data_IF_825909873673
#
_entry.id   IF_825909873673
#
_cell.length_a   1.000
_cell.length_b   1.000
_cell.length_c   1.000
_cell.angle_alpha   90.00
_cell.angle_beta   90.00
_cell.angle_gamma   90.00
#
_symmetry.space_group_name_H-M   'P 1'
#
loop_
_entity.id
_entity.type
_entity.pdbx_description
1 polymer ?
#
# COMPACT_ATOMS: atom_id res chain seq x y z
N UNK A 1 1.95 -16.56 14.59
CA UNK A 1 1.26 -16.44 13.48
C UNK A 1 0.28 -17.34 13.06
N UNK A 2 -0.88 -17.22 12.55
CA UNK A 2 -1.72 -18.71 12.74
C UNK A 2 -1.29 -19.27 10.95
N UNK A 3 -0.86 -18.37 10.16
CA UNK A 3 -0.55 -18.00 8.38
C UNK A 3 0.44 -19.76 8.65
N UNK A 4 1.75 -19.27 9.42
CA UNK A 4 2.86 -19.58 9.35
C UNK A 4 2.85 -21.56 10.19
N UNK A 5 1.71 -21.45 10.85
CA UNK A 5 1.57 -22.64 11.67
C UNK A 5 0.80 -23.37 11.05
N UNK A 6 -0.26 -23.16 10.01
CA UNK A 6 -1.20 -24.35 9.16
C UNK A 6 -1.18 -24.18 7.90
N UNK A 7 0.02 -23.50 7.17
CA UNK A 7 0.95 -23.68 6.37
C UNK A 7 2.50 -23.39 6.42
N UNK A 8 2.60 -24.60 4.88
CA UNK A 8 4.39 -24.86 5.30
C UNK A 8 4.83 -23.45 4.21
N UNK A 9 5.24 -22.32 5.41
CA UNK A 9 5.40 -21.10 4.46
C UNK A 9 6.23 -20.54 5.21
N UNK A 10 7.38 -19.93 5.02
CA UNK A 10 8.09 -18.58 5.79
C UNK A 10 7.51 -17.38 5.48
N UNK A 11 7.37 -16.57 6.41
CA UNK A 11 6.96 -15.26 6.17
C UNK A 11 7.81 -14.26 7.23
N UNK A 12 8.05 -13.54 6.65
CA UNK A 12 9.09 -12.42 6.70
C UNK A 12 9.07 -11.64 6.69
N UNK A 13 9.32 -10.91 7.65
CA UNK A 13 8.76 -8.68 7.64
C UNK A 13 9.93 -8.22 7.74
N UNK A 14 9.82 -7.02 7.07
CA UNK A 14 11.08 -6.12 7.03
C UNK A 14 10.33 -4.77 7.76
N UNK A 15 11.58 -3.95 8.35
CA UNK A 15 11.91 -2.50 8.14
C UNK A 15 12.64 -1.65 7.67
N UNK A 16 11.50 -0.78 6.86
CA UNK A 16 12.46 0.03 6.04
C UNK A 16 12.08 1.93 6.53
N UNK A 17 13.21 2.40 5.96
CA UNK A 17 12.78 3.91 6.45
C UNK A 17 11.80 4.52 5.89
N UNK A 18 11.19 5.83 6.48
CA UNK A 18 9.86 6.08 6.14
C UNK A 18 9.86 7.15 6.22
N UNK A 19 8.77 8.25 5.90
CA UNK A 19 8.74 9.72 6.34
C UNK A 19 9.99 10.33 5.46
N UNK A 20 10.36 11.51 5.73
CA UNK A 20 11.61 12.12 4.98
C UNK A 20 12.83 11.05 4.79
N UNK A 21 13.31 10.68 6.00
CA UNK A 21 14.27 9.76 5.83
C UNK A 21 14.24 8.65 4.63
N UNK A 22 13.08 7.94 4.48
CA UNK A 22 12.52 7.18 3.27
C UNK A 22 12.34 7.49 2.08
N UNK A 23 12.03 8.68 1.74
CA UNK A 23 11.32 9.57 0.54
C UNK A 23 11.46 10.84 0.55
N UNK A 24 12.36 11.53 1.09
CA UNK A 24 12.56 12.98 0.79
C UNK A 24 13.47 13.10 -0.45
N UNK A 25 13.51 13.82 -1.13
CA UNK A 25 14.25 13.74 -2.23
C UNK A 25 15.90 14.78 -1.57
N UNK A 26 17.10 13.91 -0.93
CA UNK A 26 18.31 14.63 -0.66
C UNK A 26 19.09 14.60 -0.99
N UNK A 27 19.43 14.55 -2.65
CA UNK A 27 19.86 14.77 -3.40
C UNK A 27 19.70 16.36 -3.93
N UNK A 28 18.86 16.89 -3.15
CA UNK A 28 18.36 18.43 -3.59
C UNK A 28 19.57 19.11 -2.53
N UNK A 29 19.71 18.24 -1.26
CA UNK A 29 20.93 19.29 -0.34
C UNK A 29 22.34 18.43 -1.23
N UNK A 30 22.47 17.69 -1.17
CA UNK A 30 23.75 17.12 -2.15
C UNK A 30 23.91 16.13 -2.70
N UNK A 31 24.38 16.32 -3.94
CA UNK A 31 24.54 15.66 -5.08
C UNK A 31 24.92 14.05 -4.57
N UNK A 32 25.62 14.13 -3.38
CA UNK A 32 26.23 12.46 -3.09
C UNK A 32 25.29 11.75 -2.31
N UNK A 33 23.99 12.71 -1.71
CA UNK A 33 22.96 11.67 -1.03
C UNK A 33 21.69 11.17 -2.34
N UNK A 34 21.21 10.35 -1.57
CA UNK A 34 20.54 9.70 -2.84
C UNK A 34 19.43 9.61 -2.02
N UNK A 35 18.06 9.71 -2.92
CA UNK A 35 16.66 9.76 -2.91
C UNK A 35 15.98 8.18 -2.87
N UNK A 36 14.44 7.59 -2.38
CA UNK A 36 14.02 6.38 -2.49
C UNK A 36 14.73 5.68 -1.45
N UNK A 37 14.95 6.26 -0.67
CA UNK A 37 16.22 5.00 0.44
C UNK A 37 15.28 4.36 0.76
N UNK A 38 14.06 4.30 1.25
CA UNK A 38 12.93 3.40 1.73
C UNK A 38 12.80 2.12 0.36
N UNK A 39 12.88 2.39 -0.50
CA UNK A 39 12.91 1.70 -1.52
C UNK A 39 14.40 0.81 -1.36
N UNK A 40 15.12 1.55 -1.34
CA UNK A 40 16.62 0.74 -1.16
C UNK A 40 16.66 0.12 0.02
N UNK A 41 15.91 -0.12 0.79
CA UNK A 41 16.21 -0.78 2.14
C UNK A 41 15.42 -1.90 2.07
N UNK A 42 14.27 -1.69 1.44
CA UNK A 42 13.10 -3.20 0.42
C UNK A 42 14.16 -3.65 -0.72
N UNK A 43 14.92 -3.25 -1.01
CA UNK A 43 15.69 -3.80 -2.01
C UNK A 43 16.51 -4.87 -1.44
N UNK A 44 17.20 -4.28 -0.73
CA UNK A 44 18.79 -5.07 0.26
C UNK A 44 17.70 -6.21 0.98
N UNK A 45 16.84 -5.85 1.39
CA UNK A 45 16.05 -7.03 1.94
C UNK A 45 15.79 -8.20 1.23
N UNK A 46 14.99 -8.03 -0.15
CA UNK A 46 14.60 -8.86 -1.13
C UNK A 46 16.10 -9.30 -1.51
N UNK A 47 16.73 -9.10 -2.02
CA UNK A 47 18.45 -9.68 -2.21
C UNK A 47 18.37 -9.97 -1.05
N UNK A 48 18.98 -10.32 0.05
CA UNK A 48 19.71 -10.60 1.27
C UNK A 48 18.76 -12.04 1.42
N UNK A 49 17.10 -12.07 1.43
CA UNK A 49 16.29 -12.79 1.48
C UNK A 49 16.67 -14.02 0.61
N UNK A 50 16.55 -13.68 -1.05
CA UNK A 50 16.99 -14.41 -2.21
C UNK A 50 18.19 -15.28 -1.74
N UNK A 51 19.35 -14.46 -1.17
CA UNK A 51 20.64 -15.06 -0.71
C UNK A 51 20.68 -16.20 0.23
N UNK A 52 19.97 -15.94 1.48
CA UNK A 52 19.71 -16.61 2.23
C UNK A 52 18.45 -17.31 3.12
N UNK A 53 18.10 -17.36 1.90
CA UNK A 53 16.48 -18.16 2.69
C UNK A 53 16.87 -19.66 2.64
N UNK A 54 17.51 -20.32 1.88
CA UNK A 54 17.64 -21.44 1.85
C UNK A 54 18.44 -21.99 2.87
N UNK A 55 18.62 -21.41 3.58
CA UNK A 55 19.83 -21.66 5.13
C UNK A 55 18.58 -21.89 5.97
N UNK A 56 17.70 -20.77 5.62
CA UNK A 56 16.21 -21.24 6.71
C UNK A 56 15.00 -22.22 6.23
N UNK A 57 15.40 -22.84 5.40
CA UNK A 57 14.40 -24.21 4.65
C UNK A 57 13.64 -23.64 3.62
N UNK A 58 14.14 -22.43 3.00
CA UNK A 58 13.06 -21.50 1.63
C UNK A 58 13.56 -22.23 0.62
N UNK A 59 12.87 -21.35 -0.27
CA UNK A 59 13.36 -21.95 -1.56
C UNK A 59 13.41 -20.50 -2.27
N UNK A 60 14.80 -19.92 -2.44
CA UNK A 60 15.10 -18.87 -3.36
C UNK A 60 14.48 -18.56 -4.65
N UNK A 61 14.24 -19.83 -5.15
CA UNK A 61 13.21 -19.64 -6.48
C UNK A 61 11.35 -19.49 -6.67
N UNK A 62 11.33 -19.24 -5.22
CA UNK A 62 9.75 -19.40 -4.51
C UNK A 62 9.54 -18.20 -3.56
N UNK A 63 9.86 -16.78 -3.90
CA UNK A 63 9.83 -15.65 -3.31
C UNK A 63 8.21 -15.32 -3.52
N UNK A 64 7.66 -14.78 -2.61
CA UNK A 64 6.70 -13.93 -2.82
C UNK A 64 6.45 -12.80 -2.15
N UNK A 65 6.40 -11.48 -2.73
CA UNK A 65 6.12 -9.78 -2.23
C UNK A 65 4.61 -10.13 -1.85
N UNK A 66 4.55 -9.14 -0.71
CA UNK A 66 3.05 -9.27 0.16
C UNK A 66 3.24 -8.08 0.34
N UNK A 67 2.31 -6.92 -0.10
CA UNK A 67 2.20 -5.52 0.64
C UNK A 67 0.31 -4.86 0.53
N UNK A 68 0.27 -4.23 1.87
CA UNK A 68 -0.98 -3.93 2.36
C UNK A 68 -0.63 -2.12 1.97
N UNK A 69 -1.48 -1.48 1.51
CA UNK A 69 -1.51 0.50 1.49
C UNK A 69 -0.16 0.28 1.17
N UNK A 70 0.39 1.55 1.51
CA UNK A 70 2.04 1.87 1.25
C UNK A 70 2.76 0.55 1.45
N UNK A 71 2.64 -0.39 1.31
CA UNK A 71 3.53 -1.95 1.10
C UNK A 71 3.10 -2.21 -0.32
N UNK A 72 1.82 -1.93 -0.58
CA UNK A 72 1.56 -2.40 -2.24
C UNK A 72 1.60 -1.44 -3.25
N UNK A 73 1.93 0.07 -2.55
CA UNK A 73 2.45 0.93 -3.58
C UNK A 73 3.90 0.19 -3.60
N UNK A 74 4.71 0.30 -2.85
CA UNK A 74 6.30 -0.04 -2.78
C UNK A 74 6.64 -1.61 -3.68
N UNK A 75 5.72 -2.20 -3.52
CA UNK A 75 5.72 -3.70 -4.67
C UNK A 75 5.20 -3.38 -5.90
N UNK A 76 4.01 -2.72 -6.27
CA UNK A 76 4.32 -1.70 -7.47
C UNK A 76 5.25 -1.01 -8.24
N UNK A 77 5.93 -0.45 -7.06
CA UNK A 77 7.20 0.13 -7.74
C UNK A 77 7.99 -0.46 -7.64
N UNK A 78 8.74 -1.38 -6.95
CA UNK A 78 9.93 -2.60 -6.95
C UNK A 78 9.43 -3.57 -9.03
N UNK A 79 8.11 -3.57 -8.51
CA UNK A 79 7.84 -4.61 -9.94
C UNK A 79 8.38 -3.55 -11.31
N UNK A 80 8.47 -2.18 -11.28
CA UNK A 80 9.46 -1.48 -12.19
C UNK A 80 10.78 -1.24 -12.37
N UNK A 81 11.19 -2.27 -11.67
CA UNK A 81 13.22 -2.33 -11.60
C UNK A 81 13.23 -3.18 -11.63
N UNK A 82 13.79 -3.17 -13.10
CA UNK A 82 14.12 -4.53 -13.96
C UNK A 82 15.64 -5.81 -12.82
N UNK A 83 16.33 -4.79 -12.21
CA UNK A 83 17.61 -4.98 -11.48
C UNK A 83 16.96 -5.88 -10.22
N UNK A 84 15.31 -5.82 -9.96
CA UNK A 84 14.86 -6.53 -8.76
C UNK A 84 14.38 -7.80 -9.27
N UNK A 85 13.41 -7.74 -10.28
CA UNK A 85 12.75 -8.30 -10.73
C UNK A 85 13.27 -10.12 -10.98
N UNK A 86 14.51 -10.12 -10.94
CA UNK A 86 15.03 -12.00 -10.84
C UNK A 86 14.69 -12.35 -9.04
N UNK A 87 14.49 -11.70 -8.32
CA UNK A 87 14.49 -11.83 -7.38
C UNK A 87 13.09 -12.16 -6.40
N UNK A 88 12.05 -11.87 -7.08
CA UNK A 88 11.22 -12.41 -6.55
C UNK A 88 9.96 -13.15 -7.39
N UNK A 89 9.09 -14.08 -7.65
CA UNK A 89 8.57 -14.71 -7.80
C UNK A 89 7.23 -14.42 -8.33
N UNK A 90 6.35 -13.98 -7.38
CA UNK A 90 4.55 -13.80 -7.35
C UNK A 90 4.71 -12.52 -6.72
N UNK A 91 3.60 -11.82 -6.54
CA UNK A 91 3.03 -10.36 -6.13
C UNK A 91 1.81 -10.87 -5.59
N UNK A 92 1.33 -9.95 -4.00
CA UNK A 92 0.37 -9.84 -3.60
C UNK A 92 0.10 -8.74 -2.86
N UNK A 93 -0.94 -7.83 -3.70
CA UNK A 93 -1.32 -6.31 -3.41
C UNK A 93 -2.32 -5.92 -2.74
N UNK A 94 -2.52 -5.48 -1.95
CA UNK A 94 -3.15 -5.37 -0.91
C UNK A 94 -3.86 -4.15 -0.38
N UNK A 95 -5.30 -3.82 -0.99
CA UNK A 95 -5.67 -2.18 -0.86
C UNK A 95 -4.48 -1.00 -1.29
N UNK A 96 -4.00 -1.59 -2.37
CA UNK A 96 -2.80 -0.51 -2.81
C UNK A 96 -3.09 -0.08 -4.09
N UNK A 97 -2.48 1.23 -4.34
CA UNK A 97 -2.85 1.93 -5.76
C UNK A 97 -1.61 2.54 -6.05
N UNK A 98 -0.67 2.72 -7.04
CA UNK A 98 1.01 3.11 -7.60
C UNK A 98 0.28 4.76 -7.42
N UNK A 99 1.38 5.18 -6.42
CA UNK A 99 1.07 6.59 -6.37
C UNK A 99 3.27 6.93 -6.84
N UNK A 100 3.84 7.43 -7.82
CA UNK A 100 4.56 8.15 -7.66
C UNK A 100 5.16 9.55 -7.44
N UNK A 101 5.45 10.23 -6.65
CA UNK A 101 6.16 11.58 -6.97
C UNK A 101 6.79 12.41 -8.01
N UNK A 102 6.47 12.95 -8.63
CA UNK A 102 6.97 13.35 -9.59
C UNK A 102 8.28 13.97 -9.32
N UNK A 103 9.66 14.21 -9.71
CA UNK A 103 10.83 15.06 -9.34
C UNK A 103 10.28 16.90 -9.03
N UNK A 104 9.79 17.10 -9.88
CA UNK A 104 9.35 18.46 -9.56
C UNK A 104 8.62 18.70 -8.39
N UNK A 105 7.58 17.68 -7.77
CA UNK A 105 6.71 17.76 -6.52
C UNK A 105 8.25 17.32 -5.42
N UNK A 106 8.94 16.39 -5.46
CA UNK A 106 9.73 16.20 -4.38
C UNK A 106 10.67 17.09 -3.93
N UNK A 107 11.34 17.91 -5.46
CA UNK A 107 11.81 19.14 -5.24
C UNK A 107 11.36 20.39 -4.18
N UNK A 108 10.09 20.67 -4.80
CA UNK A 108 9.80 21.86 -4.03
C UNK A 108 8.94 21.46 -2.70
N UNK A 109 8.88 19.73 -1.99
CA UNK A 109 8.79 19.62 -0.76
C UNK A 109 10.85 19.93 -0.16
N UNK A 110 11.56 19.16 -0.54
CA UNK A 110 12.83 19.58 0.04
C UNK A 110 13.27 21.12 -0.39
N UNK A 111 12.51 21.89 -0.66
CA UNK A 111 12.58 23.06 -0.94
C UNK A 111 11.78 23.76 0.41
N UNK A 112 10.98 23.45 0.54
CA UNK A 112 9.91 23.74 1.68
C UNK A 112 10.88 22.90 3.02
N UNK A 113 11.11 21.82 2.85
CA UNK A 113 11.85 21.07 4.30
C UNK A 113 12.92 21.98 4.67
N UNK A 114 13.76 22.71 3.52
CA UNK A 114 14.73 23.72 3.62
C UNK A 114 14.67 24.89 4.47
N UNK A 115 13.50 25.24 4.18
CA UNK A 115 12.85 26.61 4.71
C UNK A 115 12.69 26.47 6.04
N UNK A 116 11.81 25.25 6.38
CA UNK A 116 11.75 24.84 7.93
C UNK A 116 13.13 24.65 8.83
N UNK A 117 13.76 24.66 8.43
CA UNK A 117 15.49 24.11 8.62
C UNK A 117 15.74 25.29 9.29
N UNK A 118 15.78 26.50 8.33
CA UNK A 118 16.18 27.99 8.33
C UNK A 118 15.33 28.51 9.19
N UNK A 119 13.92 28.44 9.47
CA UNK A 119 13.02 28.48 10.34
C UNK A 119 12.88 28.48 11.71
N UNK A 120 13.36 27.18 11.68
CA UNK A 120 13.18 26.94 13.34
C UNK A 120 14.68 25.92 14.20
N UNK A 121 15.85 25.94 12.98
CA UNK A 121 16.72 25.46 13.98
C UNK A 121 18.17 26.17 13.12
N UNK A 122 17.82 27.14 12.68
CA UNK A 122 18.98 28.60 12.31
C UNK A 122 19.84 27.83 11.16
N UNK A 123 19.96 26.79 10.87
CA UNK A 123 20.83 26.18 9.60
C UNK A 123 20.30 25.65 9.13
N UNK A 124 20.79 25.27 7.18
CA UNK A 124 20.67 24.95 6.13
C UNK A 124 21.56 23.47 5.69
N UNK A 125 22.39 23.29 6.50
CA UNK A 125 23.26 21.91 6.42
C UNK A 125 22.32 20.84 7.56
N UNK A 126 22.18 19.99 6.54
CA UNK A 126 21.22 18.97 6.68
C UNK A 126 22.07 17.89 7.27
N UNK A 127 23.54 17.98 7.27
CA UNK A 127 24.33 16.88 8.17
C UNK A 127 24.46 17.14 9.69
N UNK A 128 23.65 18.05 9.85
CA UNK A 128 24.06 18.58 11.45
C UNK A 128 23.10 18.60 11.92
N UNK A 129 21.17 17.98 11.13
CA UNK A 129 20.23 18.00 11.95
C UNK A 129 20.35 16.11 12.68
N UNK A 130 19.79 16.09 13.95
CA UNK A 130 19.74 14.79 14.51
C UNK A 130 18.32 13.87 13.95
N UNK A 131 17.90 13.46 14.38
CA UNK A 131 16.66 12.37 14.03
C UNK A 131 15.69 13.38 15.07
N UNK A 132 15.75 13.37 16.22
CA UNK A 132 14.37 13.96 16.50
C UNK A 132 14.23 15.66 15.99
N UNK A 133 15.02 16.47 15.36
CA UNK A 133 14.99 17.79 14.52
C UNK A 133 14.35 17.01 13.20
N UNK A 134 14.64 16.51 12.51
CA UNK A 134 13.89 15.79 11.13
C UNK A 134 12.59 15.00 11.20
N UNK A 135 12.24 14.62 12.75
CA UNK A 135 10.65 14.03 12.69
C UNK A 135 9.93 15.34 13.43
N UNK A 136 10.44 16.50 14.09
CA UNK A 136 9.95 17.94 14.28
C UNK A 136 9.65 18.33 12.91
N UNK A 137 10.61 18.85 11.58
CA UNK A 137 10.24 19.16 10.50
C UNK A 137 9.60 18.16 9.61
N UNK A 138 9.37 16.75 9.29
CA UNK A 138 8.51 16.44 8.88
C UNK A 138 6.92 17.04 10.08
N UNK A 139 6.75 17.07 10.78
CA UNK A 139 5.50 17.33 11.40
C UNK A 139 5.25 18.96 10.97
N UNK A 140 6.15 19.93 11.06
CA UNK A 140 5.91 21.04 10.53
C UNK A 140 5.80 21.21 9.21
N UNK A 141 6.00 20.44 8.48
CA UNK A 141 5.65 20.07 6.84
C UNK A 141 4.00 19.49 6.97
N UNK A 142 4.18 18.87 7.72
CA UNK A 142 2.69 17.94 7.18
C UNK A 142 1.92 19.06 8.13
N UNK A 143 1.68 20.04 8.52
CA UNK A 143 0.89 20.92 9.98
C UNK A 143 0.69 22.09 8.62
N UNK A 144 2.09 22.42 7.91
CA UNK A 144 1.85 23.60 6.44
C UNK A 144 0.59 22.96 5.80
N UNK A 145 0.92 21.84 4.89
CA UNK A 145 -0.22 21.05 4.17
C UNK A 145 -1.73 21.45 4.99
N UNK A 146 -2.33 21.31 6.17
CA UNK A 146 -3.56 21.31 6.41
C UNK A 146 -4.13 20.04 6.39
N UNK A 147 -5.14 20.27 6.99
CA UNK A 147 -6.12 18.65 6.94
C UNK A 147 -5.73 18.21 5.71
N UNK A 148 -5.76 16.57 5.97
CA UNK A 148 -5.83 15.53 4.90
C UNK A 148 -6.15 14.41 4.97
N UNK A 149 -6.47 14.06 6.30
CA UNK A 149 -6.46 12.76 6.72
C UNK A 149 -5.75 11.37 6.20
N UNK A 150 -4.66 11.97 5.95
CA UNK A 150 -3.39 10.81 5.78
C UNK A 150 -3.82 10.46 3.51
N UNK A 151 -4.58 11.27 3.32
CA UNK A 151 -4.51 10.94 1.87
C UNK A 151 -3.83 12.16 0.91
N UNK A 152 -3.18 12.62 1.67
CA UNK A 152 -1.83 13.63 1.18
C UNK A 152 -0.55 13.01 1.53
N UNK A 153 -0.14 12.37 -0.05
CA UNK A 153 1.08 11.12 0.44
C UNK A 153 2.75 12.15 0.21
N UNK A 154 2.85 13.12 1.49
CA UNK A 154 3.76 13.49 1.17
C UNK A 154 5.13 13.62 0.95
N UNK A 155 5.06 11.86 1.56
CA UNK A 155 5.99 10.93 1.06
C UNK A 155 6.33 9.71 0.69
N UNK A 156 6.13 9.62 -1.13
CA UNK A 156 5.88 8.24 -1.98
C UNK A 156 7.38 8.41 -2.47
N UNK A 157 7.18 7.23 -3.32
CA UNK A 157 8.41 6.89 -4.01
C UNK A 157 8.56 8.27 -4.78
N UNK A 158 9.80 8.49 -5.69
CA UNK A 158 9.82 9.51 -6.12
C UNK A 158 10.49 8.71 -7.89
N UNK A 159 9.24 9.28 -9.29
CA UNK A 159 9.72 8.55 -10.17
C UNK A 159 11.29 9.06 -10.85
N UNK A 160 11.89 8.15 -10.92
CA UNK A 160 13.45 8.37 -11.67
C UNK A 160 13.76 7.59 -12.75
N UNK A 161 14.69 7.86 -13.35
CA UNK A 161 14.98 6.93 -14.71
C UNK A 161 14.64 5.45 -14.90
N UNK A 162 15.35 4.90 -13.68
CA UNK A 162 15.24 3.72 -13.14
C UNK A 162 13.98 2.74 -12.87
N UNK A 163 13.07 3.70 -12.94
CA UNK A 163 12.21 3.05 -12.52
C UNK A 163 11.04 3.20 -13.64
N UNK A 164 11.12 2.02 -14.70
CA UNK A 164 10.54 1.74 -16.14
C UNK A 164 8.74 2.13 -15.90
N UNK A 165 8.49 2.63 -17.47
CA UNK A 165 6.74 3.06 -17.55
C UNK A 165 6.08 1.67 -17.32
N UNK A 166 6.45 0.43 -17.68
CA UNK A 166 5.64 -0.83 -17.93
C UNK A 166 6.24 -1.56 -16.70
N UNK A 167 4.86 -2.73 -16.61
CA UNK A 167 5.13 -3.85 -15.78
C UNK A 167 5.46 -5.10 -16.32
N UNK A 168 6.26 -5.79 -15.72
CA UNK A 168 6.26 -7.08 -16.01
C UNK A 168 5.17 -7.79 -15.90
N UNK A 169 4.72 -8.72 -17.26
CA UNK A 169 3.45 -9.58 -17.55
C UNK A 169 4.05 -11.01 -16.71
N UNK A 170 5.07 -11.57 -16.88
CA UNK A 170 5.88 -12.91 -16.23
C UNK A 170 5.20 -13.48 -15.28
N UNK A 171 5.01 -12.70 -14.36
CA UNK A 171 4.93 -12.95 -12.68
C UNK A 171 3.21 -13.08 -12.04
N UNK A 172 2.78 -13.75 -11.46
CA UNK A 172 1.57 -14.34 -11.33
C UNK A 172 1.07 -13.04 -9.86
N UNK A 173 0.14 -12.52 -10.39
CA UNK A 173 -0.81 -11.44 -8.96
C UNK A 173 -1.67 -12.09 -8.67
N UNK A 174 -1.76 -12.05 -7.41
CA UNK A 174 -3.07 -11.62 -6.69
C UNK A 174 -3.40 -9.87 -5.98
N UNK A 175 -4.03 -9.56 -6.29
CA UNK A 175 -4.69 -8.03 -5.41
C UNK A 175 -6.44 -8.43 -5.17
N UNK A 176 -6.23 -7.32 -4.38
CA UNK A 176 -7.55 -7.37 -3.05
C UNK A 176 -7.60 -6.35 -2.59
N UNK A 177 -8.92 -5.93 -2.52
CA UNK A 177 -9.26 -4.44 -1.81
C UNK A 177 -10.70 -5.03 -0.48
N UNK A 178 -10.60 -3.78 0.59
CA UNK A 178 -11.41 -3.65 1.19
C UNK A 178 -12.88 -3.16 0.96
N UNK A 179 -14.19 -3.48 0.71
CA UNK A 179 -15.14 -3.10 0.05
C UNK A 179 -15.79 -1.86 0.71
N UNK A 180 -14.99 -1.37 2.10
CA UNK A 180 -15.15 0.08 2.36
C UNK A 180 -13.98 1.03 2.59
N UNK A 181 -13.17 1.29 1.98
CA UNK A 181 -11.93 1.31 2.17
C UNK A 181 -11.47 2.65 2.55
N UNK A 182 -12.62 3.79 1.98
CA UNK A 182 -12.65 5.10 2.53
C UNK A 182 -13.27 5.27 3.87
N UNK A 183 -13.91 4.50 4.51
CA UNK A 183 -14.51 4.80 5.91
C UNK A 183 -13.47 4.66 7.20
N UNK A 184 -12.40 4.37 6.94
CA UNK A 184 -11.70 4.68 7.93
C UNK A 184 -10.92 6.30 7.91
N UNK A 185 -10.60 6.96 6.98
CA UNK A 185 -10.48 8.24 6.28
C UNK A 185 -11.17 9.16 7.12
N UNK A 186 -12.59 8.39 6.43
CA UNK A 186 -13.81 9.94 6.65
C UNK A 186 -14.98 9.01 7.91
N UNK A 187 -15.11 9.28 9.07
CA UNK A 187 -15.74 7.89 9.91
C UNK A 187 -16.99 8.65 10.12
N UNK A 188 -17.25 9.85 9.88
CA UNK A 188 -18.82 10.99 10.28
C UNK A 188 -19.16 12.24 9.63
N UNK A 189 -19.58 12.94 9.37
CA UNK A 189 -20.08 13.74 8.96
C UNK A 189 -19.50 15.35 9.87
N UNK A 190 -18.62 15.04 11.35
CA UNK A 190 -18.34 15.99 11.68
C UNK A 190 -16.68 15.77 11.40
N UNK A 191 -16.28 14.50 10.71
CA UNK A 191 -15.12 14.78 10.57
C UNK A 191 -14.76 14.34 9.16
N UNK A 192 -15.66 14.43 8.51
CA UNK A 192 -15.05 14.66 6.61
C UNK A 192 -14.37 16.12 6.69
N UNK A 193 -13.52 16.33 5.58
CA UNK A 193 -13.14 17.66 5.06
C UNK A 193 -14.16 18.88 4.70
N UNK A 194 -13.47 19.73 4.47
CA UNK A 194 -15.04 20.31 3.31
C UNK A 194 -14.55 20.14 2.11
N UNK A 195 -15.75 20.41 1.47
CA UNK A 195 -15.82 19.26 -0.30
C UNK A 195 -14.54 20.19 -0.77
N UNK A 196 -14.33 21.20 -0.78
CA UNK A 196 -13.10 22.00 -1.49
C UNK A 196 -11.71 21.31 -1.35
N UNK A 197 -11.68 21.47 0.29
CA UNK A 197 -10.84 20.78 0.94
C UNK A 197 -9.73 18.95 0.39
N UNK A 198 -11.12 18.67 0.27
CA UNK A 198 -11.32 17.28 -0.23
C UNK A 198 -10.72 17.14 -1.87
N UNK A 199 -11.29 18.15 -2.63
CA UNK A 199 -10.84 18.06 -3.92
C UNK A 199 -10.09 18.09 -4.16
N UNK A 200 -8.79 19.08 -3.60
CA UNK A 200 -7.50 19.67 -3.67
C UNK A 200 -6.60 18.44 -3.55
N UNK A 201 -7.10 17.87 -2.26
CA UNK A 201 -6.11 16.71 -1.57
C UNK A 201 -6.33 15.35 -2.97
N UNK A 202 -7.63 15.50 -3.63
CA UNK A 202 -7.79 14.41 -4.84
C UNK A 202 -7.32 14.14 -5.67
N UNK A 203 -6.77 16.09 -6.59
CA UNK A 203 -6.24 16.56 -7.24
C UNK A 203 -4.67 16.55 -7.20
N UNK A 204 -4.15 16.21 -5.94
CA UNK A 204 -3.05 16.04 -5.73
C UNK A 204 -2.64 14.85 -5.68
N UNK A 205 -3.39 13.59 -6.23
CA UNK A 205 -3.41 12.35 -6.50
C UNK A 205 -4.04 12.17 -8.28
N UNK A 206 -3.55 12.98 -8.74
CA UNK A 206 -4.55 13.02 -10.14
C UNK A 206 -5.43 12.86 -10.21
N UNK A 207 -6.46 12.73 -9.28
CA UNK A 207 -8.30 11.78 -8.82
C UNK A 207 -9.07 13.32 -9.09
N UNK A 208 -9.32 14.05 -10.16
CA UNK A 208 -10.71 15.00 -10.57
C UNK A 208 -11.91 14.04 -10.01
N UNK A 209 -12.60 15.44 -9.04
CA UNK A 209 -13.67 14.68 -8.85
C UNK A 209 -14.93 15.82 -8.82
N UNK A 210 -16.06 16.20 -8.99
CA UNK A 210 -17.01 17.48 -8.54
C UNK A 210 -17.35 17.68 -7.61
N UNK A 211 -17.48 19.01 -7.19
CA UNK A 211 -18.09 19.31 -6.30
C UNK A 211 -19.05 19.21 -5.41
N UNK A 212 -20.39 18.80 -6.10
CA UNK A 212 -21.68 17.71 -5.90
C UNK A 212 -21.19 16.28 -5.42
N UNK A 213 -20.72 15.55 -5.97
CA UNK A 213 -19.85 14.54 -5.35
C UNK A 213 -19.53 14.15 -4.42
N UNK A 214 -18.85 15.11 -4.05
CA UNK A 214 -18.07 15.02 -1.91
C UNK A 214 -18.44 16.06 -0.63
N UNK A 215 -19.94 15.96 -0.75
CA UNK A 215 -20.73 17.13 -0.18
C UNK A 215 -20.88 16.46 1.20
N UNK A 216 -20.97 15.32 1.42
CA UNK A 216 -21.68 14.56 2.57
C UNK A 216 -20.12 13.36 3.14
N UNK A 217 -19.95 13.08 4.61
CA UNK A 217 -18.88 12.05 4.79
C UNK A 217 -19.01 11.01 4.19
N UNK A 218 -20.58 10.49 3.56
CA UNK A 218 -20.73 9.16 2.75
C UNK A 218 -20.13 9.19 1.27
N UNK A 219 -20.64 10.13 0.97
CA UNK A 219 -19.43 10.86 -0.61
C UNK A 219 -18.21 10.61 -0.65
N UNK A 220 -17.45 11.23 0.58
CA UNK A 220 -15.99 11.64 0.24
C UNK A 220 -15.66 9.77 0.92
N UNK A 221 -16.19 8.91 1.51
CA UNK A 221 -16.14 7.44 1.92
C UNK A 221 -15.53 6.90 0.74
N UNK A 222 -16.93 7.12 -0.25
CA UNK A 222 -17.03 6.32 -1.44
C UNK A 222 -16.14 6.76 -2.82
N UNK A 223 -15.58 8.17 -2.37
CA UNK A 223 -14.93 8.49 -3.70
C UNK A 223 -13.52 8.40 -2.91
N UNK A 224 -13.32 7.41 -1.82
CA UNK A 224 -11.67 7.20 -1.63
C UNK A 224 -11.82 6.19 -2.06
N UNK A 225 -13.00 5.01 -1.66
CA UNK A 225 -12.92 3.52 -1.93
C UNK A 225 -12.92 3.58 -3.58
N UNK A 226 -13.86 4.32 -4.05
CA UNK A 226 -13.69 4.43 -5.85
C UNK A 226 -12.53 4.57 -6.28
N UNK A 227 -12.11 5.51 -6.43
CA UNK A 227 -11.25 6.68 -7.16
C UNK A 227 -9.73 5.74 -6.50
N UNK A 228 -9.73 6.12 -5.28
CA UNK A 228 -8.43 5.95 -4.91
C UNK A 228 -7.71 4.61 -4.50
N UNK A 229 -8.95 3.69 -4.23
CA UNK A 229 -7.78 2.31 -4.26
C UNK A 229 -8.73 1.12 -5.07
N UNK A 230 -10.17 1.04 -5.70
CA UNK A 230 -10.37 -0.13 -6.48
C UNK A 230 -10.19 0.45 -7.93
N UNK A 231 -11.06 1.36 -8.71
CA UNK A 231 -10.35 1.74 -9.88
C UNK A 231 -8.76 1.89 -10.13
N UNK A 232 -7.96 2.26 -9.81
CA UNK A 232 -6.54 2.64 -10.15
C UNK A 232 -6.03 0.37 -10.02
N UNK A 233 -6.34 0.14 -9.08
CA UNK A 233 -6.53 -1.38 -9.12
C UNK A 233 -7.00 -2.48 -10.19
N UNK A 234 -8.42 -1.98 -10.66
CA UNK A 234 -8.57 -2.43 -11.53
C UNK A 234 -8.36 -1.72 -12.92
N UNK A 235 -7.55 -0.59 -13.21
CA UNK A 235 -7.08 -0.76 -13.94
C UNK A 235 -5.87 -1.50 -14.77
N UNK A 236 -5.00 -1.12 -13.37
CA UNK A 236 -3.82 -1.60 -13.39
C UNK A 236 -3.50 -3.30 -14.00
N UNK A 237 -4.92 -4.08 -13.47
CA UNK A 237 -4.94 -5.59 -13.86
C UNK A 237 -5.65 -5.59 -15.12
N UNK A 238 -6.10 -4.66 -15.50
CA UNK A 238 -6.81 -4.01 -17.08
C UNK A 238 -5.87 -4.00 -17.96
N UNK A 239 -5.01 -2.97 -17.69
CA UNK A 239 -3.44 -2.96 -18.52
C UNK A 239 -2.92 -4.10 -18.57
N UNK A 240 -2.60 -4.81 -17.60
CA UNK A 240 -1.81 -6.24 -17.27
C UNK A 240 -2.67 -6.90 -19.00
N UNK A 241 -3.76 -7.49 -18.50
CA UNK A 241 -4.21 -8.26 -19.31
C UNK A 241 -4.47 -7.90 -21.21
N UNK A 242 -4.24 -6.54 -21.03
CA UNK A 242 -3.96 -6.30 -22.13
C UNK A 242 -2.64 -6.13 -22.81
N UNK A 243 -1.83 -6.13 -22.21
CA UNK A 243 -0.35 -6.70 -22.84
C UNK A 243 0.04 -7.83 -22.64
N UNK A 244 -0.65 -8.59 -22.43
CA UNK A 244 -0.55 -10.28 -21.76
C UNK A 244 -1.58 -11.23 -21.90
N UNK A 245 -2.56 -11.48 -22.82
CA UNK A 245 -3.83 -12.04 -22.49
C UNK A 245 -3.69 -13.18 -21.40
N UNK A 246 -2.40 -13.93 -21.35
CA UNK A 246 -1.96 -14.83 -20.73
C UNK A 246 -1.55 -14.99 -19.34
N UNK A 247 -1.58 -13.23 -18.92
CA UNK A 247 -1.26 -13.20 -17.81
C UNK A 247 -1.80 -13.78 -16.13
N UNK A 248 -1.20 -14.21 -15.49
CA UNK A 248 -1.81 -14.50 -13.92
C UNK A 248 -1.98 -14.01 -13.04
N UNK A 249 -3.67 -13.46 -13.14
CA UNK A 249 -3.75 -12.53 -12.41
C UNK A 249 -5.47 -12.96 -11.16
N UNK A 250 -5.61 -12.79 -10.42
CA UNK A 250 -6.34 -13.15 -9.17
C UNK A 250 -6.90 -11.63 -8.53
N UNK A 251 -7.92 -11.13 -8.72
CA UNK A 251 -8.82 -9.96 -8.32
C UNK A 251 -9.63 -10.73 -7.03
N UNK A 252 -9.96 -10.02 -6.15
CA UNK A 252 -10.76 -10.14 -4.95
C UNK A 252 -11.50 -8.77 -4.30
N UNK A 253 -12.28 -9.15 -3.29
CA UNK A 253 -12.93 -8.33 -2.67
C UNK A 253 -12.92 -8.61 -1.18
N UNK A 254 -12.52 -7.84 -0.11
CA UNK A 254 -12.96 -8.35 1.55
C UNK A 254 -13.93 -8.03 1.76
N UNK A 255 -15.08 -7.53 1.96
CA UNK A 255 -16.27 -7.56 2.32
C UNK A 255 -17.16 -7.87 3.85
N UNK A 256 -16.32 -8.72 4.36
CA UNK A 256 -16.94 -8.43 5.60
C UNK A 256 -17.12 -7.61 6.43
N UNK A 257 -18.14 -7.49 7.21
CA UNK A 257 -18.83 -6.55 8.22
C UNK A 257 -19.97 -6.94 9.00
N UNK A 258 -20.35 -5.82 10.11
CA UNK A 258 -21.24 -6.44 10.54
C UNK A 258 -21.91 -5.18 11.18
N UNK A 259 -22.98 -4.66 10.18
CA UNK A 259 -23.77 -3.46 11.31
C UNK A 259 -24.17 -3.16 12.24
N UNK A 260 -24.54 -4.03 12.95
CA UNK A 260 -24.40 -4.05 14.02
C UNK A 260 -23.21 -3.82 15.31
N UNK A 261 -22.49 -4.29 14.98
CA UNK A 261 -20.67 -3.61 15.63
C UNK A 261 -20.50 -2.16 15.87
N UNK A 262 -20.10 -1.38 16.64
CA UNK A 262 -19.99 -0.23 17.07
C UNK A 262 -18.35 -0.02 16.14
N UNK A 263 -17.72 -1.54 15.94
CA UNK A 263 -15.70 -1.27 15.33
C UNK A 263 -15.96 -1.32 14.47
N UNK A 264 -16.77 -2.33 13.80
CA UNK A 264 -17.03 -3.37 12.57
C UNK A 264 -17.97 -3.28 11.59
N UNK A 265 -18.72 -2.16 11.57
CA UNK A 265 -20.30 -1.76 11.02
C UNK A 265 -19.66 -1.62 9.23
N UNK A 266 -18.06 -1.77 8.76
CA UNK A 266 -17.46 -1.62 7.22
C UNK A 266 -17.22 -2.39 7.51
N UNK A 267 -16.37 -3.28 6.49
CA UNK A 267 -15.24 -3.91 5.48
C UNK A 267 -13.96 -2.38 5.65
N UNK A 268 -13.24 -1.95 6.29
CA UNK A 268 -12.90 -0.61 5.87
C UNK A 268 -11.49 -1.06 6.21
N UNK A 269 -10.37 -0.36 5.53
CA UNK A 269 -9.12 0.01 4.94
C UNK A 269 -8.02 -0.98 6.23
N UNK A 270 -7.57 -2.07 5.91
CA UNK A 270 -6.80 -2.68 6.29
C UNK A 270 -7.23 -3.73 7.69
N UNK A 271 -8.84 -3.66 7.53
CA UNK A 271 -9.42 -4.61 8.71
C UNK A 271 -9.47 -6.27 8.03
N UNK A 272 -8.84 -6.45 7.05
CA UNK A 272 -8.79 -7.72 6.21
C UNK A 272 -7.05 -8.39 6.85
N UNK A 273 -6.50 -7.62 7.15
CA UNK A 273 -5.21 -8.23 7.50
C UNK A 273 -5.50 -8.93 8.73
N UNK A 274 -6.44 -8.54 9.83
CA UNK A 274 -6.68 -9.65 10.87
C UNK A 274 -6.77 -11.17 10.35
N UNK A 275 -7.94 -11.06 9.18
CA UNK A 275 -7.93 -12.52 8.41
C UNK A 275 -7.06 -13.25 7.80
N UNK A 276 -5.82 -12.25 7.17
CA UNK A 276 -4.51 -12.86 6.57
C UNK A 276 -3.93 -13.77 7.03
N UNK A 277 -3.76 -12.99 8.35
CA UNK A 277 -2.87 -13.50 9.32
C UNK A 277 -3.69 -14.37 10.44
N UNK A 278 -4.78 -14.35 10.49
CA UNK A 278 -5.33 -15.48 11.61
C UNK A 278 -5.12 -14.62 13.09
N UNK A 279 -5.06 -13.08 12.80
CA UNK A 279 -5.26 -12.75 14.33
C UNK A 279 -6.32 -12.45 14.94
N UNK A 280 -7.60 -12.90 14.72
CA UNK A 280 -8.82 -13.01 15.43
C UNK A 280 -9.11 -12.37 16.68
N UNK A 281 -8.00 -12.68 17.86
CA UNK A 281 -8.06 -12.00 19.39
C UNK A 281 -8.03 -10.91 19.14
N UNK A 282 -7.78 -9.97 17.89
CA UNK A 282 -8.03 -8.37 18.24
C UNK A 282 -9.34 -8.10 17.66
N UNK A 283 -10.30 -8.86 17.55
CA UNK A 283 -11.76 -9.11 17.66
C UNK A 283 -12.12 -8.69 18.68
N UNK A 284 -11.38 -9.55 19.71
CA UNK A 284 -11.73 -9.62 21.25
C UNK A 284 -11.42 -8.66 21.99
N UNK A 285 -10.07 -7.89 21.53
CA UNK A 285 -9.81 -6.88 22.21
C UNK A 285 -10.88 -5.74 22.18
N UNK A 286 -11.59 -6.10 21.03
CA UNK A 286 -12.72 -4.56 21.21
C UNK A 286 -13.67 -4.90 21.33
N UNK A 287 -14.09 -6.78 22.18
CA UNK A 287 -14.91 -7.48 22.95
C UNK A 287 -15.88 -7.76 21.94
N UNK A 288 -15.68 -8.39 20.22
CA UNK A 288 -16.18 -8.81 19.58
C UNK A 288 -16.39 -10.29 19.46
N UNK A 289 -17.16 -10.93 19.68
CA UNK A 289 -16.94 -12.84 18.99
C UNK A 289 -16.35 -13.33 18.22
N UNK A 290 -15.16 -14.09 18.32
CA UNK A 290 -14.87 -14.83 17.49
C UNK A 290 -15.82 -15.99 17.03
N UNK A 291 -16.70 -15.96 16.35
CA UNK A 291 -17.52 -17.07 15.69
C UNK A 291 -16.83 -18.11 14.96
N UNK A 292 -17.24 -19.16 14.61
CA UNK A 292 -17.31 -20.19 13.93
C UNK A 292 -17.11 -20.16 12.42
N UNK A 293 -17.66 -19.09 11.93
CA UNK A 293 -17.79 -18.13 10.77
C UNK A 293 -16.49 -17.36 10.27
N UNK A 294 -16.43 -16.49 11.35
CA UNK A 294 -15.54 -16.19 11.39
C UNK A 294 -13.56 -16.89 11.10
N UNK A 295 -13.61 -17.55 11.88
CA UNK A 295 -12.81 -18.80 11.82
C UNK A 295 -12.40 -19.51 10.87
N UNK A 296 -13.94 -20.01 10.38
CA UNK A 296 -13.55 -20.64 8.88
C UNK A 296 -13.25 -19.80 7.74
N UNK A 297 -14.03 -18.28 7.60
CA UNK A 297 -13.28 -16.81 6.58
C UNK A 297 -11.58 -17.14 7.04
N UNK A 298 -11.58 -16.38 7.90
CA UNK A 298 -9.65 -16.57 8.26
C UNK A 298 -9.32 -17.66 7.87
N UNK A 299 -9.23 -18.82 8.00
CA UNK A 299 -8.55 -19.91 7.57
C UNK A 299 -8.97 -20.13 5.59
N UNK A 300 -9.84 -20.38 5.68
CA UNK A 300 -9.85 -19.94 3.90
C UNK A 300 -8.65 -18.80 3.54
N UNK A 301 -8.92 -17.48 3.70
CA UNK A 301 -7.89 -16.82 3.49
C UNK A 301 -6.42 -17.07 3.50
N UNK A 302 -6.20 -17.63 4.76
CA UNK A 302 -5.02 -18.30 5.25
C UNK A 302 -4.61 -19.13 4.13
N UNK A 303 -5.69 -20.05 3.53
CA UNK A 303 -5.47 -21.59 2.73
C UNK A 303 -4.86 -20.63 1.37
N UNK A 304 -5.81 -19.81 0.92
CA UNK A 304 -5.73 -19.04 -0.52
C UNK A 304 -4.36 -18.29 -0.80
N UNK A 305 -4.44 -17.87 0.48
CA UNK A 305 -2.66 -17.14 0.74
C UNK A 305 -1.89 -17.74 0.42
N UNK A 306 -1.64 -18.77 1.22
CA UNK A 306 -0.89 -19.97 1.60
C UNK A 306 -0.75 -20.62 -0.01
N UNK A 307 -1.76 -21.41 -0.73
CA UNK A 307 -1.54 -22.01 -2.12
C UNK A 307 -1.06 -21.16 -2.70
N UNK A 308 -1.30 -19.71 -2.86
CA UNK A 308 -1.27 -18.77 -3.71
C UNK A 308 0.54 -18.39 -3.87
N UNK A 309 1.10 -18.32 -2.59
CA UNK A 309 2.40 -18.36 -2.34
C UNK A 309 3.36 -19.55 -2.66
N UNK A 310 2.63 -20.71 -2.66
CA UNK A 310 3.04 -21.66 -3.15
C UNK A 310 3.37 -21.84 -4.87
N UNK A 311 2.21 -21.96 -5.24
CA UNK A 311 2.08 -22.11 -6.65
C UNK A 311 1.53 -20.86 -7.48
N UNK A 312 1.60 -20.17 -7.29
CA UNK A 312 1.02 -19.12 -7.97
C UNK A 312 -0.57 -18.97 -8.72
N UNK A 313 -0.82 -19.76 -7.95
CA UNK A 313 -2.65 -19.96 -8.27
C UNK A 313 -3.72 -19.93 -7.75
N UNK A 314 -4.43 -19.17 -7.53
CA UNK A 314 -6.11 -19.36 -6.74
C UNK A 314 -6.76 -20.33 -6.80
N UNK A 315 -7.81 -20.97 -6.16
CA UNK A 315 -8.66 -21.98 -6.18
C UNK A 315 -10.14 -21.19 -7.01
N UNK A 316 -9.85 -20.38 -7.93
CA UNK A 316 -10.74 -20.11 -9.01
C UNK A 316 -10.54 -19.38 -9.84
N UNK A 317 -11.07 -19.05 -10.93
CA UNK A 317 -10.93 -18.24 -12.14
C UNK A 317 -9.80 -17.27 -12.05
N UNK A 318 -8.95 -17.08 -13.07
CA UNK A 318 -8.32 -16.15 -13.40
C UNK A 318 -9.05 -14.68 -13.50
N UNK A 319 -8.56 -13.72 -13.47
CA UNK A 319 -8.95 -12.18 -13.48
C UNK A 319 -8.98 -12.43 -15.41
N UNK A 320 -9.73 -11.78 -16.24
CA UNK A 320 -9.79 -11.42 -17.56
C UNK A 320 -10.42 -10.47 -18.08
N UNK A 321 -10.39 -9.37 -18.71
CA UNK A 321 -10.85 -8.42 -19.10
C UNK A 321 -12.57 -8.58 -19.76
N UNK A 322 -12.72 -9.67 -20.18
CA UNK A 322 -14.11 -10.17 -21.14
C UNK A 322 -14.92 -10.49 -19.78
N UNK A 323 -14.06 -10.99 -18.60
CA UNK A 323 -15.19 -11.57 -17.83
C UNK A 323 -14.82 -10.98 -16.29
N UNK A 324 -14.17 -10.56 -16.04
CA UNK A 324 -13.88 -9.66 -14.58
C UNK A 324 -14.18 -10.35 -13.51
N UNK A 325 -14.11 -11.71 -13.82
CA UNK A 325 -14.16 -12.85 -12.40
C UNK A 325 -13.13 -12.01 -11.42
N UNK A 326 -13.97 -11.71 -9.88
CA UNK A 326 -13.32 -11.76 -8.57
C UNK A 326 -14.06 -12.80 -7.76
N UNK A 327 -13.49 -12.94 -6.68
CA UNK A 327 -13.79 -13.21 -5.63
C UNK A 327 -13.85 -12.63 -4.35
N UNK A 328 -15.47 -12.45 -3.91
CA UNK A 328 -16.19 -12.24 -2.56
C UNK A 328 -15.55 -12.76 -1.06
N UNK A 329 -14.55 -12.23 -0.28
CA UNK A 329 -14.89 -12.63 1.04
C UNK A 329 -15.65 -12.07 2.25
N UNK A 330 -16.42 -12.61 2.47
CA UNK A 330 -17.51 -12.45 3.94
C UNK A 330 -17.96 -13.49 4.55
#
# INVERSE_FOLDING_TARGET
MHLVKNNDVIVITCNYRLGALGYLDWSYFNKDFHSNNGLSDQINVIKWVHQFIESFGGDANNITLMGQSAGSMSILTLMKLPDIEPYFHKVILLSGALHLDTLENARNKAMHFQKLMADYLDTDDVTTLTTDDILMLMSKLKQSRGPSKGLDLIYAPIKTDYIKNNYPTTKPIFACYTKDEGDIYITSEQKKLSPQRFIDIMELNDIPLKYEDVQTAKQQSLAITHCYFKQPMEQFLQQLNIQDPNVQLWFAEFAWHDTSSKHYRSAFHILDMIFWFGNLQILAAHQYPTTAHLKFLSRQMQNDLANFAKTGKMPWPKYHNERRYFRTYQ
#
